data_IF_829705212882
#
_entry.id   IF_829705212882
#
_cell.length_a   1.000
_cell.length_b   1.000
_cell.length_c   1.000
_cell.angle_alpha   90.00
_cell.angle_beta   90.00
_cell.angle_gamma   90.00
#
_symmetry.space_group_name_H-M   'P 1'
#
loop_
_entity.id
_entity.type
_entity.pdbx_description
1 polymer ?
#
# COMPACT_ATOMS: atom_id res chain seq x y z
N UNK A 1 -13.00 9.03 -32.44
CA UNK A 1 -13.33 8.20 -31.44
C UNK A 1 -12.44 7.27 -31.34
N UNK A 2 -10.83 7.42 -32.15
CA UNK A 2 -9.75 6.36 -32.02
C UNK A 2 -8.71 7.00 -30.84
N UNK A 3 -8.82 8.03 -30.74
CA UNK A 3 -7.90 8.62 -29.68
C UNK A 3 -8.29 8.64 -28.28
N UNK A 4 -9.90 8.75 -27.87
CA UNK A 4 -10.43 8.20 -27.01
C UNK A 4 -9.89 6.89 -26.46
N UNK A 5 -10.33 5.82 -27.61
CA UNK A 5 -9.43 4.57 -27.11
C UNK A 5 -8.09 4.39 -27.15
N UNK A 6 -7.56 5.16 -27.71
CA UNK A 6 -6.12 5.09 -27.80
C UNK A 6 -5.42 5.84 -26.19
N UNK A 7 -6.02 6.41 -25.63
CA UNK A 7 -5.95 7.33 -24.11
C UNK A 7 -6.68 6.49 -23.09
N UNK A 8 -7.68 5.67 -23.28
CA UNK A 8 -8.24 4.91 -22.30
C UNK A 8 -6.91 3.36 -22.32
N UNK A 9 -6.83 2.98 -23.49
CA UNK A 9 -6.06 1.81 -23.56
C UNK A 9 -4.01 1.96 -22.71
N UNK A 10 -3.64 3.22 -23.02
CA UNK A 10 -2.74 3.55 -22.48
C UNK A 10 -2.49 3.87 -20.82
N UNK A 11 -3.74 4.38 -20.72
CA UNK A 11 -4.28 4.91 -18.89
C UNK A 11 -4.38 3.42 -18.52
N UNK A 12 -4.81 2.51 -18.84
CA UNK A 12 -5.35 0.94 -18.91
C UNK A 12 -3.64 0.01 -18.48
N UNK A 13 -3.14 0.31 -19.42
CA UNK A 13 -1.92 -0.03 -19.16
C UNK A 13 -1.19 0.70 -18.39
N UNK A 14 -1.39 1.60 -18.15
CA UNK A 14 -0.59 2.49 -16.84
C UNK A 14 -1.16 1.77 -15.30
N UNK A 15 -2.26 1.81 -15.38
CA UNK A 15 -2.97 1.36 -14.45
C UNK A 15 -2.29 -0.30 -14.33
N UNK A 16 -2.69 -0.80 -15.10
CA UNK A 16 -2.36 -2.51 -14.60
C UNK A 16 -0.62 -2.51 -14.43
N UNK A 17 0.27 -1.66 -14.44
CA UNK A 17 1.85 -1.51 -14.40
C UNK A 17 1.77 -1.21 -12.44
N UNK A 18 0.74 -0.14 -12.54
CA UNK A 18 0.77 0.16 -11.10
C UNK A 18 0.29 -1.01 -9.98
N UNK A 19 -1.06 -1.27 -10.75
CA UNK A 19 -1.79 -3.10 -10.17
C UNK A 19 -0.54 -3.61 -9.57
N UNK A 20 0.07 -4.36 -10.82
CA UNK A 20 1.00 -5.52 -10.71
C UNK A 20 2.01 -5.16 -9.89
N UNK A 21 2.63 -4.38 -9.65
CA UNK A 21 4.06 -3.63 -9.03
C UNK A 21 3.29 -3.69 -7.42
N UNK A 22 1.87 -3.04 -7.21
CA UNK A 22 1.27 -3.37 -5.82
C UNK A 22 0.81 -5.02 -5.42
N UNK A 23 0.28 -5.57 -6.17
CA UNK A 23 0.44 -7.12 -5.92
C UNK A 23 1.63 -8.09 -5.87
N UNK A 24 2.80 -7.48 -6.57
CA UNK A 24 4.06 -8.44 -5.93
C UNK A 24 4.19 -8.10 -4.80
N UNK A 25 4.40 -6.75 -3.92
CA UNK A 25 4.74 -6.08 -2.75
C UNK A 25 3.44 -6.84 -1.54
N UNK A 26 2.24 -6.96 -2.29
CA UNK A 26 1.50 -7.61 -1.01
C UNK A 26 2.00 -8.79 -0.92
N UNK A 27 2.16 -9.73 -2.14
CA UNK A 27 2.76 -10.98 -1.94
C UNK A 27 3.81 -11.13 -1.16
N UNK A 28 4.42 -10.61 -1.10
CA UNK A 28 6.07 -10.40 0.18
C UNK A 28 5.49 -10.02 1.02
N UNK A 29 4.57 -9.08 1.21
CA UNK A 29 3.81 -9.04 2.74
C UNK A 29 2.82 -10.01 3.30
N UNK A 30 2.71 -11.03 2.30
CA UNK A 30 1.90 -12.24 2.60
C UNK A 30 2.80 -13.08 2.69
N UNK A 31 4.04 -13.91 1.91
CA UNK A 31 4.94 -14.24 2.62
C UNK A 31 5.38 -14.16 3.80
N UNK A 32 6.10 -12.88 4.32
CA UNK A 32 6.57 -12.62 5.68
C UNK A 32 5.45 -12.88 6.80
N UNK A 33 3.83 -12.51 6.50
CA UNK A 33 2.72 -12.55 7.16
C UNK A 33 2.75 -14.28 7.66
N UNK A 34 3.42 -15.20 6.58
CA UNK A 34 2.74 -16.53 6.75
C UNK A 34 3.97 -17.15 7.38
N UNK A 35 5.44 -16.84 6.99
CA UNK A 35 6.43 -17.02 7.72
C UNK A 35 6.59 -16.77 9.59
N UNK A 36 5.90 -15.47 9.67
CA UNK A 36 5.99 -15.12 11.20
C UNK A 36 4.49 -15.90 11.94
N UNK A 37 3.93 -16.70 10.83
CA UNK A 37 2.27 -17.09 11.84
C UNK A 37 3.21 -18.52 12.04
N UNK A 38 3.77 -19.27 10.60
CA UNK A 38 4.25 -20.58 10.84
C UNK A 38 5.91 -20.70 11.85
N UNK A 39 6.21 -19.66 12.54
CA UNK A 39 6.88 -19.72 13.99
C UNK A 39 6.60 -19.20 14.84
N UNK A 40 5.16 -18.85 14.57
CA UNK A 40 4.34 -18.65 15.86
C UNK A 40 3.40 -19.99 16.31
N UNK A 41 3.94 -20.27 18.07
CA UNK A 41 2.82 -21.34 18.48
C UNK A 41 1.46 -21.43 18.91
N UNK A 42 1.10 -19.86 17.77
CA UNK A 42 -0.58 -20.03 18.05
C UNK A 42 -1.76 -20.74 17.12
N UNK A 43 -2.55 -20.92 17.76
CA UNK A 43 -3.93 -21.51 17.49
C UNK A 43 -4.26 -20.74 16.02
N UNK A 44 -3.92 -21.33 14.62
CA UNK A 44 -4.46 -20.64 13.41
C UNK A 44 -5.96 -20.17 13.19
N UNK A 45 -5.76 -18.84 12.99
CA UNK A 45 -7.00 -18.33 13.38
C UNK A 45 -7.52 -17.79 11.62
N UNK A 46 -8.05 -18.57 11.07
CA UNK A 46 -8.33 -18.22 9.44
C UNK A 46 -8.92 -16.76 9.12
N UNK A 47 -9.88 -16.30 9.93
CA UNK A 47 -10.75 -14.95 9.62
C UNK A 47 -9.93 -13.95 10.35
N UNK A 48 -9.44 -13.79 11.65
CA UNK A 48 -8.49 -12.75 11.74
C UNK A 48 -7.02 -12.82 11.00
N UNK A 49 -6.53 -13.75 9.85
CA UNK A 49 -5.45 -14.33 8.90
C UNK A 49 -5.87 -13.16 7.70
N UNK A 50 -7.40 -13.97 7.15
CA UNK A 50 -8.08 -13.11 6.04
C UNK A 50 -8.32 -11.60 6.33
N UNK A 51 -8.65 -10.76 7.69
CA UNK A 51 -8.58 -9.71 7.98
C UNK A 51 -7.66 -9.12 8.33
N UNK A 52 -6.38 -9.28 8.49
CA UNK A 52 -4.78 -8.63 8.44
C UNK A 52 -4.52 -8.57 7.14
N UNK A 53 -4.62 -9.96 6.24
CA UNK A 53 -4.48 -9.73 4.86
C UNK A 53 -5.05 -8.75 3.95
N UNK A 54 -6.58 -9.23 3.96
CA UNK A 54 -7.31 -7.30 3.66
C UNK A 54 -6.48 -6.13 3.94
N UNK A 55 -6.34 -5.99 5.08
CA UNK A 55 -5.99 -4.61 5.52
C UNK A 55 -4.31 -4.79 4.88
N UNK A 56 -3.44 -5.35 4.70
CA UNK A 56 -2.37 -5.71 3.88
C UNK A 56 -2.11 -4.92 2.33
N UNK A 57 -3.16 -5.56 2.02
CA UNK A 57 -3.61 -5.27 0.67
C UNK A 57 -3.79 -3.99 0.19
N UNK A 58 -4.94 -3.68 1.34
CA UNK A 58 -4.90 -2.12 0.80
C UNK A 58 -3.84 -1.23 1.61
N UNK A 59 -2.64 -1.59 2.40
CA UNK A 59 -1.68 -0.94 2.64
C UNK A 59 -0.65 -0.89 1.57
N UNK A 60 -0.77 -1.76 1.03
CA UNK A 60 0.75 -2.00 -0.11
C UNK A 60 -0.25 -1.43 -1.37
N UNK A 61 -1.45 -1.22 -1.64
CA UNK A 61 -1.55 -0.74 -2.80
C UNK A 61 -1.57 0.79 -2.43
N UNK A 62 -1.69 1.70 -1.63
CA UNK A 62 -2.19 2.95 -0.81
C UNK A 62 -0.19 3.35 -0.81
N UNK A 63 0.64 2.53 -0.45
CA UNK A 63 2.14 2.39 -0.53
C UNK A 63 2.40 2.97 -1.89
N UNK A 64 2.15 1.65 -3.18
CA UNK A 64 2.55 2.14 -4.14
C UNK A 64 1.65 3.17 -5.19
N UNK A 65 0.62 3.46 -4.55
CA UNK A 65 -0.29 4.83 -5.43
C UNK A 65 0.42 6.09 -4.87
N UNK A 66 0.87 6.39 -3.88
CA UNK A 66 1.23 7.16 -3.33
C UNK A 66 2.83 7.43 -3.70
N UNK A 67 3.56 6.39 -3.52
CA UNK A 67 4.72 5.91 -4.01
C UNK A 67 5.03 6.43 -5.56
N UNK A 68 4.30 5.82 -6.57
CA UNK A 68 4.38 6.23 -8.13
C UNK A 68 3.97 7.74 -7.88
N UNK A 69 2.96 8.31 -7.60
CA UNK A 69 2.63 9.86 -7.59
C UNK A 69 3.99 10.89 -7.49
N UNK A 70 4.84 10.69 -6.35
CA UNK A 70 6.07 10.90 -6.61
C UNK A 70 7.00 10.62 -7.50
N UNK A 71 7.22 8.35 -7.80
CA UNK A 71 8.26 8.76 -8.55
C UNK A 71 8.16 8.91 -10.31
N UNK A 72 6.84 8.93 -10.71
CA UNK A 72 6.51 8.86 -11.55
C UNK A 72 6.88 10.31 -12.39
N UNK A 73 6.79 11.02 -12.16
CA UNK A 73 7.52 12.71 -12.92
C UNK A 73 8.74 12.52 -12.25
N UNK A 74 9.82 11.90 -11.70
CA UNK A 74 11.35 11.51 -11.48
C UNK A 74 11.42 10.85 -12.85
N UNK A 75 10.64 9.65 -13.26
CA UNK A 75 10.54 8.91 -14.78
C UNK A 75 10.32 9.50 -15.66
N UNK A 76 9.21 10.54 -15.52
CA UNK A 76 9.11 11.66 -16.51
C UNK A 76 10.17 12.56 -17.35
N UNK A 77 10.89 12.65 -16.12
CA UNK A 77 12.07 14.13 -16.45
C UNK A 77 13.39 12.94 -16.97
N UNK A 78 13.65 12.19 -16.64
CA UNK A 78 14.27 10.99 -17.11
C UNK A 78 14.75 10.54 -18.88
N UNK A 79 12.65 9.75 -19.21
CA UNK A 79 12.48 9.11 -19.83
C UNK A 79 11.67 10.44 -21.81
N UNK A 80 12.44 9.60 -22.70
CA UNK A 80 12.21 10.14 -23.88
C UNK A 80 10.72 9.72 -24.47
N UNK A 81 10.52 8.85 -23.92
CA UNK A 81 8.73 8.41 -24.08
C UNK A 81 8.19 8.75 -23.19
N UNK A 82 8.23 10.50 -23.22
CA UNK A 82 6.85 11.17 -21.90
C UNK A 82 5.29 10.44 -21.71
N UNK A 83 5.00 10.36 -23.14
CA UNK A 83 3.51 10.46 -23.23
C UNK A 83 3.21 8.99 -21.92
N UNK A 84 3.72 8.13 -22.39
CA UNK A 84 3.54 6.95 -21.47
C UNK A 84 3.57 6.88 -20.01
N UNK A 85 4.62 7.51 -19.64
CA UNK A 85 4.98 7.83 -18.03
C UNK A 85 3.72 9.17 -17.69
N UNK A 86 3.47 10.10 -18.46
CA UNK A 86 2.60 11.03 -18.29
C UNK A 86 1.03 9.91 -17.54
N UNK A 87 1.04 8.85 -18.73
CA UNK A 87 -0.16 8.02 -18.30
C UNK A 87 -0.28 7.62 -17.42
N UNK A 88 0.77 7.09 -16.86
CA UNK A 88 0.82 6.65 -15.21
C UNK A 88 0.76 7.41 -15.04
N UNK A 89 1.59 8.88 -14.61
CA UNK A 89 1.27 9.73 -13.48
C UNK A 89 -0.21 9.84 -13.23
N UNK A 90 -1.10 10.42 -14.10
CA UNK A 90 -2.55 10.16 -14.31
C UNK A 90 -3.22 9.33 -13.51
N UNK A 91 -2.95 8.12 -13.91
CA UNK A 91 -3.34 7.11 -12.81
C UNK A 91 -2.99 6.84 -11.90
N UNK A 92 -1.85 7.24 -11.79
CA UNK A 92 -1.69 7.08 -9.89
C UNK A 92 -1.91 8.18 -9.25
N UNK A 93 -2.41 9.11 -9.79
CA UNK A 93 -3.26 10.29 -9.10
C UNK A 93 -4.63 9.93 -8.81
N UNK A 94 -5.29 9.24 -9.94
CA UNK A 94 -6.87 9.29 -9.77
C UNK A 94 -7.15 7.75 -9.06
N UNK A 95 -6.21 6.75 -8.78
CA UNK A 95 -5.78 5.35 -7.65
C UNK A 95 -5.52 6.88 -6.33
N UNK A 96 -4.66 7.59 -6.19
CA UNK A 96 -4.50 8.21 -5.06
C UNK A 96 -6.00 8.57 -4.17
N UNK A 97 -6.30 9.46 -5.45
CA UNK A 97 -8.06 10.05 -4.74
C UNK A 97 -8.70 9.02 -4.32
N UNK A 98 -8.91 7.96 -5.52
CA UNK A 98 -9.61 6.86 -5.14
C UNK A 98 -10.12 5.91 -3.83
N UNK A 99 -8.14 5.88 -2.98
CA UNK A 99 -7.95 5.56 -2.15
C UNK A 99 -8.27 6.41 -0.76
N UNK A 100 -7.79 7.69 -1.10
CA UNK A 100 -8.15 8.89 -0.20
C UNK A 100 -9.78 8.61 -0.31
N UNK A 101 -11.02 8.24 -0.88
CA UNK A 101 -12.32 7.94 -0.90
C UNK A 101 -12.59 7.15 0.14
N UNK A 102 -12.10 6.21 -0.05
CA UNK A 102 -11.97 4.61 0.13
C UNK A 102 -11.79 4.59 1.38
N UNK A 103 -10.32 5.19 2.04
CA UNK A 103 -9.66 5.08 3.44
C UNK A 103 -10.89 5.69 4.28
N UNK A 104 -11.52 7.23 4.39
CA UNK A 104 -12.57 8.04 4.60
C UNK A 104 -13.52 7.37 4.92
N UNK A 105 -14.14 6.57 4.06
CA UNK A 105 -15.16 5.50 3.89
C UNK A 105 -15.11 3.96 5.32
N UNK A 106 -13.61 3.57 5.03
CA UNK A 106 -13.27 2.68 6.10
C UNK A 106 -12.19 2.84 7.08
N UNK A 107 -12.30 4.18 7.60
CA UNK A 107 -12.05 4.42 9.05
C UNK A 107 -10.92 4.00 9.53
N UNK A 108 -9.90 3.24 8.68
CA UNK A 108 -8.79 2.56 9.02
C UNK A 108 -7.34 2.95 9.14
N UNK A 109 -7.54 4.57 9.48
CA UNK A 109 -6.48 5.30 9.90
C UNK A 109 -6.31 5.71 11.19
N UNK A 110 -8.02 5.36 11.96
CA UNK A 110 -7.99 5.45 13.48
C UNK A 110 -7.33 4.65 14.22
N UNK A 111 -7.60 3.68 13.66
CA UNK A 111 -6.99 1.79 14.08
C UNK A 111 -5.70 1.78 14.11
N UNK A 112 -5.10 1.87 13.08
CA UNK A 112 -3.58 2.05 13.03
C UNK A 112 -2.41 2.93 13.87
N UNK A 113 -3.48 4.27 13.59
CA UNK A 113 -2.44 5.06 14.45
C UNK A 113 -2.67 5.14 16.08
N UNK A 114 -3.68 4.60 16.70
CA UNK A 114 -4.05 4.21 17.76
C UNK A 114 -3.13 2.82 18.58
N UNK A 115 -3.22 2.01 17.75
CA UNK A 115 -2.65 0.83 17.74
C UNK A 115 -0.99 0.79 17.89
N UNK A 116 0.04 1.63 16.57
CA UNK A 116 1.04 2.57 17.14
C UNK A 116 1.14 3.22 18.19
N UNK A 117 0.44 4.63 18.72
CA UNK A 117 0.53 5.03 19.57
C UNK A 117 0.45 4.00 20.79
N UNK A 118 -0.31 2.69 21.27
CA UNK A 118 -0.51 1.97 22.32
C UNK A 118 0.99 1.30 22.63
N UNK A 119 1.44 0.86 21.02
CA UNK A 119 3.17 0.10 20.71
C UNK A 119 3.91 0.95 21.23
N UNK A 120 4.01 2.11 21.08
CA UNK A 120 4.89 3.22 21.54
C UNK A 120 4.46 3.68 23.08
N UNK A 121 3.62 3.56 23.66
CA UNK A 121 3.15 3.79 24.90
C UNK A 121 3.83 2.66 25.84
N UNK A 122 3.26 1.77 25.25
CA UNK A 122 3.95 0.45 25.72
C UNK A 122 5.48 -0.10 25.88
N UNK A 123 6.08 0.56 24.99
CA UNK A 123 7.21 0.65 24.88
C UNK A 123 8.27 1.00 25.80
N UNK A 124 7.55 2.79 25.86
CA UNK A 124 7.71 4.04 26.49
C UNK A 124 7.68 3.73 28.06
N UNK A 125 6.77 2.57 28.34
CA UNK A 125 6.35 2.39 29.45
C UNK A 125 7.44 1.10 29.91
N UNK A 126 7.68 0.36 29.46
CA UNK A 126 9.12 -0.71 29.91
C UNK A 126 10.61 -0.46 29.92
N UNK A 127 10.76 0.88 29.42
CA UNK A 127 11.65 1.66 29.36
C UNK A 127 11.89 2.55 31.05
N UNK A 128 10.83 2.66 31.42
CA UNK A 128 10.52 3.02 32.70
C UNK A 128 10.69 2.48 34.04
N UNK A 129 10.42 1.28 33.51
CA UNK A 129 10.56 -0.22 34.77
C UNK A 129 11.83 -0.86 35.10
N UNK A 130 12.90 -0.56 33.91
CA UNK A 130 14.37 -0.54 34.16
C UNK A 130 14.81 0.34 34.63
N UNK A 131 14.91 0.83 36.27
CA UNK A 131 15.90 1.42 37.15
C UNK A 131 17.21 1.24 37.14
N UNK A 132 17.35 -0.79 37.01
CA UNK A 132 18.35 -1.08 37.45
C UNK A 132 19.37 -2.18 36.52
N UNK A 133 20.15 -1.73 35.15
CA UNK A 133 21.06 -2.05 34.57
C UNK A 133 21.55 -1.14 33.93
#
# INVERSE_FOLDING_TARGET
MEAIKEGLSAFILGFFRLFIVSLAIWMAGLLFLLFRELFSARVFQFQEYLRKLWKLFLFAFEGVAYGAVVITPLLIYLAEKKLNYIMVWVAAIILSVIYIYIRRQTGTLFSWKDEIRKLSEKMGDRRKQDPYR
#
